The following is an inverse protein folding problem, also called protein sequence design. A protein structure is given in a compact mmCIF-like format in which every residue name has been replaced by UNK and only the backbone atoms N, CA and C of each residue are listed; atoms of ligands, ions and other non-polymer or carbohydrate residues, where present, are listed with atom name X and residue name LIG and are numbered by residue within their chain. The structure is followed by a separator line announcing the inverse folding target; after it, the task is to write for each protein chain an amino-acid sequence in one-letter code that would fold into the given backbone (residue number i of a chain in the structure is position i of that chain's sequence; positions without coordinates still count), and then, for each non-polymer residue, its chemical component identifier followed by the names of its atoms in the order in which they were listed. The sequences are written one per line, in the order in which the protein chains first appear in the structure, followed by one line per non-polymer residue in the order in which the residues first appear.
data_IF_227263832498
#
_entry.id   IF_227263832498
#
_cell.length_a   1.000
_cell.length_b   1.000
_cell.length_c   1.000
_cell.angle_alpha   90.00
_cell.angle_beta   90.00
_cell.angle_gamma   90.00
#
_symmetry.space_group_name_H-M   'P 1'
#
loop_
_entity.id
_entity.type
_entity.pdbx_description
1 polymer ?
#
# COMPACT_ATOMS: atom_id res chain seq x y z
N UNK A 1 13.25 -4.67 2.44
CA UNK A 1 12.54 -4.34 1.65
C UNK A 1 12.50 -4.14 0.50
N UNK A 2 12.42 -2.04 0.66
CA UNK A 2 12.92 -1.32 0.09
C UNK A 2 14.58 -1.42 -0.63
N UNK A 3 15.08 -1.60 0.18
CA UNK A 3 16.94 -1.65 -0.43
C UNK A 3 16.93 -3.05 -0.71
N UNK A 4 16.27 -3.88 -0.97
CA UNK A 4 16.73 -5.29 -1.75
C UNK A 4 15.35 -4.70 -3.26
N UNK A 5 14.85 -4.06 -3.52
CA UNK A 5 14.54 -3.34 -4.63
C UNK A 5 12.70 -4.35 -5.07
N UNK A 6 12.24 -4.86 -3.66
CA UNK A 6 11.45 -4.96 -3.59
C UNK A 6 10.13 -3.75 -3.54
N UNK A 7 8.75 -3.30 -4.61
CA UNK A 7 8.24 -2.49 -4.68
C UNK A 7 6.73 -2.80 -4.34
N UNK A 8 6.36 -1.81 -2.84
CA UNK A 8 4.98 -2.28 -2.85
C UNK A 8 4.39 -1.23 -2.39
N UNK A 9 2.88 -1.54 -2.82
CA UNK A 9 1.49 -0.30 -3.05
C UNK A 9 1.18 -0.73 -1.89
N UNK A 10 0.30 0.23 -1.32
CA UNK A 10 -0.73 -0.20 0.26
C UNK A 10 -1.73 0.22 -0.86
N UNK A 11 -2.70 -1.11 -0.39
CA UNK A 11 -4.13 -1.62 -0.94
C UNK A 11 -4.91 -1.36 0.06
N UNK A 12 -4.62 -1.53 1.27
CA UNK A 12 -5.61 -0.99 2.34
C UNK A 12 -4.78 -0.71 3.54
N UNK A 13 -5.44 0.55 4.41
CA UNK A 13 -5.39 0.60 5.30
C UNK A 13 -6.37 1.13 6.62
N UNK A 14 -6.37 0.95 7.89
CA UNK A 14 -7.10 1.41 8.96
C UNK A 14 -7.43 2.93 8.53
N UNK A 15 -8.79 3.37 9.24
CA UNK A 15 -9.61 4.67 9.22
C UNK A 15 -8.08 5.86 9.67
N UNK A 16 -7.15 5.26 10.97
CA UNK A 16 -6.27 6.13 11.31
C UNK A 16 -5.50 7.14 10.10
N UNK A 17 -4.77 6.11 9.47
CA UNK A 17 -4.28 6.58 8.05
C UNK A 17 -5.52 7.13 6.87
N UNK A 18 -6.23 6.35 6.47
CA UNK A 18 -6.96 7.07 5.80
C UNK A 18 -6.91 7.00 4.39
N UNK A 19 -7.68 6.93 3.91
CA UNK A 19 -7.61 6.38 1.93
C UNK A 19 -7.00 7.47 1.35
N UNK A 20 -5.91 8.18 1.82
CA UNK A 20 -4.73 8.87 1.12
C UNK A 20 -4.29 8.55 0.65
N UNK A 21 -3.65 7.08 1.67
CA UNK A 21 -2.74 5.97 1.88
C UNK A 21 -2.59 5.08 0.74
N UNK A 22 -3.80 5.18 0.73
CA UNK A 22 -4.04 4.31 -0.62
C UNK A 22 -3.47 4.32 -2.19
N UNK A 23 -2.82 3.56 -2.31
CA UNK A 23 -2.29 3.84 -3.73
C UNK A 23 -0.27 4.43 -3.73
N UNK A 24 -0.42 4.69 -2.68
CA UNK A 24 1.04 4.84 -2.43
C UNK A 24 2.05 3.95 -2.24
N UNK A 25 3.11 3.91 -2.44
CA UNK A 25 4.70 3.08 -3.00
C UNK A 25 5.42 3.51 -1.17
N UNK A 26 5.72 2.23 -0.32
CA UNK A 26 6.20 1.85 0.49
C UNK A 26 7.60 2.79 0.15
N UNK A 27 7.95 3.79 0.56
CA UNK A 27 9.74 4.39 0.30
C UNK A 27 9.86 5.03 1.82
N UNK A 28 11.24 5.31 1.99
CA UNK A 28 11.89 5.58 2.69
C UNK A 28 11.27 6.76 3.66
N UNK A 29 11.08 7.56 2.85
CA UNK A 29 10.24 8.75 2.61
C UNK A 29 8.96 8.41 3.77
N UNK A 30 7.80 7.45 3.28
CA UNK A 30 6.45 7.26 3.76
C UNK A 30 6.91 6.13 5.33
N UNK A 31 7.88 5.61 5.35
CA UNK A 31 8.36 5.08 6.64
C UNK A 31 8.70 5.95 7.86
N UNK A 32 9.38 7.16 7.48
CA UNK A 32 10.05 8.50 8.24
C UNK A 32 8.07 8.98 8.63
N UNK A 33 7.37 9.20 7.85
CA UNK A 33 6.29 10.08 7.39
C UNK A 33 5.14 9.12 8.43
N UNK A 34 5.21 7.87 8.33
CA UNK A 34 4.22 7.16 9.27
C UNK A 34 5.16 6.78 10.68
N UNK A 35 6.16 6.48 11.02
CA UNK A 35 7.09 6.81 12.34
C UNK A 35 6.67 8.11 12.88
N UNK A 36 6.84 9.42 12.34
CA UNK A 36 6.21 10.49 13.05
C UNK A 36 5.03 10.89 13.13
N UNK A 37 3.96 9.94 12.62
CA UNK A 37 2.61 9.66 13.19
C UNK A 37 2.16 8.65 14.25
N UNK A 38 3.50 7.93 14.67
CA UNK A 38 3.00 7.28 15.39
C UNK A 38 2.64 6.10 15.15
N UNK A 39 2.72 5.99 14.05
CA UNK A 39 2.13 4.32 12.85
C UNK A 39 3.17 3.17 12.84
N UNK A 40 3.24 1.82 12.93
CA UNK A 40 4.37 1.38 12.50
C UNK A 40 4.52 1.55 10.88
N UNK A 41 5.61 1.43 10.76
CA UNK A 41 5.80 1.91 9.55
C UNK A 41 6.12 -0.01 8.96
N UNK A 42 6.17 -0.76 9.23
CA UNK A 42 6.24 -1.98 8.68
C UNK A 42 4.51 -2.45 8.96
N UNK A 43 3.26 -2.14 9.41
CA UNK A 43 1.79 -2.40 9.43
C UNK A 43 1.56 -3.44 10.21
N UNK A 44 2.47 -3.74 11.14
CA UNK A 44 2.06 -4.95 11.83
C UNK A 44 1.32 -5.71 12.59
N UNK A 45 0.64 -4.26 13.44
CA UNK A 45 -0.95 -4.31 14.03
C UNK A 45 -1.98 -4.39 12.99
N UNK A 46 -1.89 -4.29 11.85
CA UNK A 46 -3.01 -4.24 11.14
C UNK A 46 -3.80 -2.61 10.84
N UNK A 47 -2.37 -1.48 10.51
CA UNK A 47 -2.06 -0.24 10.08
C UNK A 47 -2.25 -0.32 8.75
N UNK A 48 -1.80 -1.28 7.76
CA UNK A 48 -2.03 -1.15 6.46
C UNK A 48 -1.68 -2.74 5.81
N UNK A 49 -1.97 -2.99 4.55
CA UNK A 49 -1.51 -4.63 3.66
C UNK A 49 -0.99 -3.33 2.32
N UNK A 50 -0.32 -4.33 1.76
CA UNK A 50 0.90 -3.91 0.70
C UNK A 50 0.42 -4.94 -0.37
N UNK A 51 0.62 -4.53 -1.48
CA UNK A 51 0.45 -5.92 -2.33
C UNK A 51 2.13 -5.12 -3.29
N UNK A 52 2.86 -6.53 -3.48
CA UNK A 52 4.18 -6.18 -4.61
C UNK A 52 3.82 -5.93 -6.01
N UNK A 53 4.52 -5.02 -6.01
CA UNK A 53 3.92 -4.77 -7.83
C UNK A 53 5.22 -5.14 -8.69
N UNK A 54 6.11 -4.81 -7.93
CA UNK A 54 7.75 -5.06 -8.58
C UNK A 54 8.73 -5.66 -8.10
N UNK A 55 9.89 -6.75 -8.16
CA UNK A 55 10.83 -7.11 -7.46
C UNK A 55 11.64 -7.80 -8.16
N UNK A 56 12.80 -7.94 -8.01
CA UNK A 56 13.98 -8.23 -8.66
C UNK A 56 13.83 -10.04 -9.27
N UNK A 57 12.70 -10.70 -8.86
CA UNK A 57 12.40 -11.78 -9.10
C UNK A 57 11.48 -11.82 -10.35
N UNK A 58 10.63 -10.76 -10.60
CA UNK A 58 9.98 -10.71 -11.28
C UNK A 58 10.50 -10.44 -13.09
N UNK A 59 9.64 -10.91 -14.20
CA UNK A 59 10.68 -10.38 -15.50
C UNK A 59 10.48 -9.09 -15.49
N UNK A 60 9.21 -9.05 -15.49
CA UNK A 60 8.29 -7.62 -15.46
C UNK A 60 7.58 -7.10 -14.43
N UNK A 61 7.68 -6.20 -14.29
CA UNK A 61 6.35 -5.30 -13.20
C UNK A 61 4.97 -5.51 -13.74
N UNK A 62 4.52 -5.70 -12.37
CA UNK A 62 2.76 -6.07 -12.76
C UNK A 62 1.95 -4.76 -12.83
N UNK A 63 1.17 -4.52 -14.33
CA UNK A 63 0.76 -3.73 -14.31
C UNK A 63 -0.50 -3.85 -14.03
N UNK A 64 -1.16 -2.62 -13.26
CA UNK A 64 -2.10 -2.79 -12.68
C UNK A 64 -3.69 -2.07 -13.49
N UNK A 65 -4.84 -2.77 -13.16
CA UNK A 65 -5.75 -2.04 -13.88
C UNK A 65 -6.48 -0.53 -13.09
N UNK A 66 -7.30 -0.06 -13.38
CA UNK A 66 -7.72 1.17 -12.76
C UNK A 66 -8.44 0.81 -11.11
N UNK A 67 -8.65 1.81 -10.72
CA UNK A 67 -9.03 1.32 -9.40
C UNK A 67 -9.72 2.51 -8.53
N UNK A 68 -10.65 2.02 -7.75
CA UNK A 68 -11.66 3.19 -6.69
C UNK A 68 -11.17 2.67 -5.60
N UNK A 69 -11.07 3.58 -4.53
CA UNK A 69 -11.43 3.82 -2.88
C UNK A 69 -12.64 3.23 -2.32
N UNK A 70 -12.72 2.11 -1.24
CA UNK A 70 -13.79 2.07 -0.64
C UNK A 70 -13.52 2.21 0.58
N UNK A 71 -14.20 2.47 1.57
CA UNK A 71 -14.27 2.62 3.34
C UNK A 71 -15.30 1.08 3.37
N UNK A 72 -14.94 0.25 4.12
CA UNK A 72 -15.60 -0.70 5.05
C UNK A 72 -15.19 -0.85 5.76
N UNK A 73 -16.40 -0.60 6.98
CA UNK A 73 -16.52 -0.49 8.29
C UNK A 73 -15.02 0.43 9.02
N UNK A 74 -13.84 0.04 9.60
CA UNK A 74 -12.83 0.22 9.67
C UNK A 74 -12.09 0.54 8.61
N UNK A 75 -12.03 -0.10 7.84
CA UNK A 75 -10.89 -0.25 6.41
C UNK A 75 -10.89 0.66 5.26
N UNK A 76 -10.13 0.80 4.71
CA UNK A 76 -9.85 1.18 3.59
C UNK A 76 -9.20 0.59 2.83
N UNK A 77 -10.10 0.06 1.18
CA UNK A 77 -9.32 -0.55 -0.03
C UNK A 77 -9.19 0.41 -1.05
N UNK A 78 -8.48 -0.19 -1.90
CA UNK A 78 -8.62 -0.07 -3.09
C UNK A 78 -8.70 -1.42 -4.10
N UNK A 79 -10.32 -1.31 -4.76
CA UNK A 79 -11.01 -1.75 -5.12
C UNK A 79 -10.97 -1.78 -7.02
N UNK A 80 -10.04 -3.13 -7.68
CA UNK A 80 -9.97 -2.72 -9.15
C UNK A 80 -11.35 -3.17 -9.79
N UNK A 81 -11.14 -1.80 -11.03
CA UNK A 81 -12.12 -1.96 -11.82
C UNK A 81 -11.50 -3.49 -12.42
N UNK A 82 -13.02 -4.53 -12.74
CA UNK A 82 -13.10 -5.75 -13.76
C UNK A 82 -13.05 -4.47 -15.40
N UNK A 83 -11.98 -5.35 -16.24
CA UNK A 83 -11.44 -5.10 -17.30
C UNK A 83 -12.53 -5.76 -18.22
N UNK A 84 -13.84 -5.05 -18.85
CA UNK A 84 -14.60 -5.25 -19.86
C UNK A 84 -13.84 -5.90 -20.70
#
# INVERSE_FOLDING_TARGET
MIDAGIETMIVSCNLEMGESYLGRIVTKALAIELQQKGIDPCGENGEYHTLVINCPLFKEKITLPKYNKQTYEKYCFIVWEENN
#
